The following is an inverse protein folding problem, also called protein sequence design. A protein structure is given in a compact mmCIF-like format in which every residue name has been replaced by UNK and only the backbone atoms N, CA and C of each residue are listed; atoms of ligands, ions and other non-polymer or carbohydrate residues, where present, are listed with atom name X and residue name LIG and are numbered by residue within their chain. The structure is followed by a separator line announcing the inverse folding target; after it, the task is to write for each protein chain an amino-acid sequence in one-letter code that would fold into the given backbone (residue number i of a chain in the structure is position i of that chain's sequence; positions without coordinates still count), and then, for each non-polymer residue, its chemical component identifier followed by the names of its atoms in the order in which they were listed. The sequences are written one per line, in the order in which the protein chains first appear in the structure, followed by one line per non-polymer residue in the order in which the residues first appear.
data_IF_468043417995
#
_entry.id   IF_468043417995
#
_cell.length_a   1.000
_cell.length_b   1.000
_cell.length_c   1.000
_cell.angle_alpha   90.00
_cell.angle_beta   90.00
_cell.angle_gamma   90.00
#
_symmetry.space_group_name_H-M   'P 1'
#
loop_
_entity.id
_entity.type
_entity.pdbx_description
1 polymer ?
#
# COMPACT_ATOMS: atom_id res chain seq x y z
N UNK A 1 -53.99 -26.11 -30.59
CA UNK A 1 -54.41 -25.60 -29.66
C UNK A 1 -53.46 -25.32 -28.40
N UNK A 2 -52.37 -25.27 -28.67
CA UNK A 2 -51.81 -23.35 -28.20
C UNK A 2 -51.00 -23.62 -27.20
N UNK A 3 -50.11 -22.82 -26.43
CA UNK A 3 -48.81 -22.44 -26.81
C UNK A 3 -47.75 -22.30 -26.23
N UNK A 4 -46.84 -22.05 -26.73
CA UNK A 4 -45.58 -21.49 -26.02
C UNK A 4 -45.13 -21.14 -24.85
N UNK A 5 -44.07 -21.68 -24.47
CA UNK A 5 -42.84 -20.34 -23.65
C UNK A 5 -41.74 -20.88 -23.45
N UNK A 6 -40.94 -20.20 -24.78
CA UNK A 6 -39.63 -20.43 -24.99
C UNK A 6 -38.88 -19.65 -23.69
N UNK A 7 -38.03 -20.07 -22.89
CA UNK A 7 -36.97 -19.24 -22.44
C UNK A 7 -35.93 -19.46 -22.59
N UNK A 8 -35.25 -18.26 -23.38
CA UNK A 8 -34.11 -17.73 -24.25
C UNK A 8 -33.18 -17.38 -22.98
N UNK A 9 -32.45 -18.34 -22.60
CA UNK A 9 -31.32 -17.30 -21.82
C UNK A 9 -30.19 -16.72 -22.70
N UNK A 10 -29.95 -15.64 -22.40
CA UNK A 10 -29.33 -14.64 -22.86
C UNK A 10 -28.10 -14.53 -22.26
N UNK A 11 -26.81 -14.99 -22.24
CA UNK A 11 -25.64 -14.89 -21.55
C UNK A 11 -24.89 -13.58 -22.00
N UNK A 12 -24.87 -12.69 -21.33
CA UNK A 12 -23.70 -11.15 -21.73
C UNK A 12 -22.39 -11.77 -21.71
N UNK A 13 -21.73 -10.88 -22.48
CA UNK A 13 -19.49 -11.06 -22.52
C UNK A 13 -19.23 -10.57 -20.68
N UNK A 14 -19.97 -10.21 -20.22
CA UNK A 14 -19.67 -9.88 -18.51
C UNK A 14 -19.98 -10.73 -17.44
N UNK A 15 -20.49 -11.78 -17.84
CA UNK A 15 -21.08 -12.88 -16.82
C UNK A 15 -21.65 -12.87 -15.58
N UNK A 16 -22.54 -11.66 -16.07
CA UNK A 16 -23.76 -10.98 -14.92
C UNK A 16 -25.46 -11.95 -15.82
N UNK A 17 -26.11 -12.24 -14.82
CA UNK A 17 -27.32 -13.11 -15.15
C UNK A 17 -28.33 -12.17 -14.82
N UNK A 18 -29.36 -11.72 -16.61
CA UNK A 18 -29.98 -10.89 -15.90
C UNK A 18 -31.28 -11.30 -15.55
N UNK A 19 -32.33 -11.73 -14.80
CA UNK A 19 -33.32 -12.23 -14.21
C UNK A 19 -34.34 -10.97 -15.03
N UNK A 20 -35.35 -11.13 -15.86
CA UNK A 20 -36.61 -10.70 -16.11
C UNK A 20 -38.14 -11.32 -15.48
N UNK A 21 -39.06 -10.74 -14.76
CA UNK A 21 -39.80 -11.42 -14.06
C UNK A 21 -41.09 -10.73 -14.97
N UNK A 22 -42.33 -11.93 -14.61
CA UNK A 22 -43.30 -11.53 -15.60
C UNK A 22 -44.03 -10.18 -15.53
N UNK A 23 -43.70 -9.39 -14.43
CA UNK A 23 -44.18 -8.08 -14.10
C UNK A 23 -44.00 -6.90 -14.77
N UNK A 24 -42.36 -7.57 -16.09
CA UNK A 24 -41.52 -6.43 -16.36
C UNK A 24 -40.66 -6.18 -15.61
N UNK A 25 -40.32 -6.11 -14.55
CA UNK A 25 -39.03 -6.16 -13.31
C UNK A 25 -37.93 -6.84 -13.81
N UNK A 26 -37.00 -5.85 -14.08
CA UNK A 26 -35.40 -7.09 -13.92
C UNK A 26 -35.05 -6.69 -13.09
N UNK A 27 -34.37 -7.59 -12.31
CA UNK A 27 -33.16 -7.71 -11.13
C UNK A 27 -31.84 -8.24 -11.86
N UNK A 28 -30.90 -7.64 -11.12
CA UNK A 28 -29.44 -7.71 -11.66
C UNK A 28 -28.57 -8.26 -10.19
N UNK A 29 -28.74 -9.96 -10.73
CA UNK A 29 -28.01 -9.87 -9.26
C UNK A 29 -26.37 -10.25 -9.55
N UNK A 30 -26.17 -9.39 -8.74
CA UNK A 30 -24.32 -9.28 -8.71
C UNK A 30 -23.53 -10.81 -8.39
N UNK A 31 -23.04 -11.75 -9.50
CA UNK A 31 -22.32 -12.76 -9.07
C UNK A 31 -21.63 -12.67 -8.02
N UNK A 32 -21.81 -13.63 -7.11
CA UNK A 32 -20.95 -14.02 -5.67
C UNK A 32 -19.99 -14.13 -5.82
N UNK A 33 -19.15 -12.65 -4.92
CA UNK A 33 -18.02 -12.78 -4.66
C UNK A 33 -17.01 -13.61 -4.58
N UNK A 34 -16.02 -14.57 -5.54
CA UNK A 34 -15.75 -15.71 -5.07
C UNK A 34 -14.84 -14.98 -3.90
N UNK A 35 -14.83 -15.68 -2.57
CA UNK A 35 -14.20 -16.08 -1.33
C UNK A 35 -12.84 -16.71 -1.58
N UNK A 36 -12.13 -15.62 -2.61
CA UNK A 36 -10.54 -16.63 -2.52
C UNK A 36 -9.92 -15.84 -0.91
N UNK A 37 -10.05 -16.83 -0.06
CA UNK A 37 -9.15 -17.27 0.81
C UNK A 37 -8.14 -16.92 0.58
N UNK A 38 -7.03 -15.74 0.61
CA UNK A 38 -5.57 -15.52 0.11
C UNK A 38 -4.65 -16.60 1.04
N UNK A 39 -4.30 -17.63 0.01
CA UNK A 39 -3.25 -18.93 1.33
C UNK A 39 -2.48 -17.96 2.52
N UNK A 40 -2.59 -18.40 3.39
CA UNK A 40 -1.81 -18.22 4.11
C UNK A 40 -0.14 -18.31 4.15
N UNK A 41 0.51 -17.13 3.46
CA UNK A 41 1.79 -17.97 3.37
C UNK A 41 2.33 -18.52 4.70
N UNK A 42 3.01 -19.75 4.41
CA UNK A 42 3.57 -20.34 5.66
C UNK A 42 4.93 -19.71 5.85
N UNK A 43 5.01 -18.46 6.90
CA UNK A 43 5.58 -17.91 7.29
C UNK A 43 7.21 -18.86 7.63
N UNK A 44 8.07 -19.26 7.05
CA UNK A 44 9.21 -20.06 7.62
C UNK A 44 9.79 -19.82 9.13
N UNK A 45 9.88 -21.21 9.93
CA UNK A 45 10.15 -20.85 11.20
C UNK A 45 11.44 -20.43 12.17
N UNK A 46 12.12 -20.12 10.47
CA UNK A 46 13.74 -19.51 10.91
C UNK A 46 13.48 -18.60 10.46
N UNK A 47 12.32 -17.28 10.50
CA UNK A 47 12.48 -15.89 10.39
C UNK A 47 12.69 -15.40 11.64
N UNK A 48 13.80 -14.31 11.76
CA UNK A 48 14.05 -13.59 13.44
C UNK A 48 13.09 -12.78 13.57
N UNK A 49 12.43 -12.83 14.14
CA UNK A 49 11.14 -11.79 14.83
C UNK A 49 11.83 -10.67 16.14
N UNK A 50 12.18 -9.95 15.23
CA UNK A 50 12.24 -8.99 16.04
C UNK A 50 11.23 -8.29 16.92
N UNK A 51 11.35 -7.83 17.88
CA UNK A 51 10.79 -6.81 18.85
C UNK A 51 10.12 -5.67 18.32
N UNK A 52 8.64 -5.78 18.46
CA UNK A 52 8.35 -4.22 17.53
C UNK A 52 8.53 -3.57 18.80
N UNK A 53 8.68 -2.05 17.60
CA UNK A 53 8.95 -1.18 18.45
C UNK A 53 7.81 0.20 18.47
N UNK A 54 7.21 0.05 19.61
CA UNK A 54 5.84 0.84 19.73
C UNK A 54 6.45 2.78 19.87
N UNK A 55 5.90 3.44 18.69
CA UNK A 55 6.02 5.13 18.97
C UNK A 55 5.37 5.45 19.61
N UNK A 56 6.02 6.43 20.73
CA UNK A 56 5.25 6.56 21.98
C UNK A 56 4.21 8.21 21.34
N UNK A 57 4.47 8.86 20.33
CA UNK A 57 3.95 9.60 20.20
C UNK A 57 2.67 9.52 19.45
N UNK A 58 2.44 8.76 18.38
CA UNK A 58 1.43 8.07 17.57
C UNK A 58 0.70 6.52 17.54
N UNK A 59 1.80 5.65 18.86
CA UNK A 59 1.10 4.39 19.03
C UNK A 59 1.17 3.40 18.07
N UNK A 60 1.97 3.94 16.90
CA UNK A 60 2.56 3.16 15.53
C UNK A 60 2.71 2.07 15.97
N UNK A 61 3.21 0.66 15.32
CA UNK A 61 3.89 0.01 15.65
C UNK A 61 4.92 -0.34 14.75
N UNK A 62 5.79 -0.19 14.39
CA UNK A 62 7.12 -0.63 13.82
C UNK A 62 7.87 -1.56 13.64
N UNK A 63 7.82 -2.68 12.69
CA UNK A 63 8.71 -3.75 12.71
C UNK A 63 10.07 -3.42 12.26
N UNK A 64 10.97 -3.01 13.47
CA UNK A 64 12.20 -2.42 13.20
C UNK A 64 13.71 -3.08 14.02
N UNK A 65 14.38 -3.35 13.76
CA UNK A 65 15.98 -3.23 14.46
C UNK A 65 16.43 -2.39 13.92
N UNK A 66 16.38 -2.12 12.80
CA UNK A 66 17.40 -0.71 11.80
C UNK A 66 17.09 0.82 12.46
N UNK A 67 18.08 1.46 12.74
CA UNK A 67 17.81 2.90 12.88
C UNK A 67 17.29 3.62 11.49
N UNK A 68 18.06 3.13 10.35
CA UNK A 68 17.84 4.01 9.38
C UNK A 68 15.93 3.71 9.01
N UNK A 69 15.26 3.00 9.26
CA UNK A 69 13.41 2.81 9.58
C UNK A 69 12.99 3.27 10.56
N UNK A 70 13.44 3.55 11.88
CA UNK A 70 13.28 4.32 12.75
C UNK A 70 13.08 5.80 12.55
N UNK A 71 14.25 6.26 11.96
CA UNK A 71 14.28 7.52 11.13
C UNK A 71 13.38 7.92 10.02
N UNK A 72 12.86 6.60 9.35
CA UNK A 72 12.43 7.02 8.08
C UNK A 72 10.71 7.02 8.84
N UNK A 73 9.88 6.28 10.13
CA UNK A 73 9.18 6.80 10.72
C UNK A 73 9.09 7.95 11.02
N UNK A 74 9.99 8.29 12.13
CA UNK A 74 10.29 9.83 12.77
C UNK A 74 10.04 10.72 11.60
N UNK A 75 10.48 10.88 10.47
CA UNK A 75 10.43 11.56 8.95
C UNK A 75 8.61 11.82 9.30
N UNK A 76 7.71 10.88 9.22
CA UNK A 76 6.24 11.07 9.29
C UNK A 76 5.85 12.24 10.40
N UNK A 77 6.26 12.17 11.10
CA UNK A 77 5.85 13.36 12.29
C UNK A 77 6.90 15.04 11.64
N UNK A 78 6.88 14.63 10.56
CA UNK A 78 7.55 15.96 10.13
C UNK A 78 7.62 16.16 8.64
N UNK A 79 7.61 17.68 8.18
CA UNK A 79 7.68 17.52 6.53
C UNK A 79 9.22 16.67 5.96
N UNK A 80 10.00 16.24 6.83
CA UNK A 80 11.64 15.62 6.17
C UNK A 80 11.62 15.05 4.90
N UNK A 81 11.49 15.08 3.56
CA UNK A 81 11.90 14.29 2.66
C UNK A 81 12.93 14.28 1.85
N UNK A 82 13.65 13.04 2.34
CA UNK A 82 15.18 13.14 1.71
C UNK A 82 15.14 12.70 0.53
N UNK A 83 14.46 11.92 -0.09
CA UNK A 83 14.60 11.91 -1.66
C UNK A 83 13.79 12.51 -2.76
N UNK A 84 14.37 13.33 -3.57
CA UNK A 84 13.74 13.57 -4.72
C UNK A 84 14.07 13.13 -6.15
N UNK A 85 12.69 12.83 -6.91
CA UNK A 85 12.69 12.78 -7.83
C UNK A 85 13.11 13.20 -8.94
N UNK A 86 14.35 12.34 -9.93
CA UNK A 86 14.65 13.23 -10.86
C UNK A 86 14.01 13.95 -11.83
N UNK A 87 12.68 13.70 -12.10
CA UNK A 87 11.86 13.96 -13.38
C UNK A 87 10.63 14.93 -12.93
N UNK A 88 10.97 15.68 -11.91
CA UNK A 88 10.44 16.80 -11.11
C UNK A 88 10.63 17.14 -10.11
N UNK A 89 9.46 17.88 -9.24
CA UNK A 89 9.87 18.50 -7.70
C UNK A 89 9.40 17.70 -6.82
N UNK A 90 9.10 16.33 -6.87
CA UNK A 90 8.02 15.82 -5.49
C UNK A 90 8.99 14.83 -4.88
N UNK A 91 9.25 14.97 -3.75
CA UNK A 91 9.77 14.17 -2.62
C UNK A 91 9.42 13.43 -1.61
N UNK A 92 10.30 12.57 -1.35
CA UNK A 92 9.14 11.37 -0.31
C UNK A 92 9.95 11.20 0.95
N UNK A 93 9.67 10.48 1.55
CA UNK A 93 10.45 10.42 3.22
C UNK A 93 11.00 8.71 2.65
N UNK A 94 10.59 7.81 1.65
CA UNK A 94 11.43 6.62 1.56
C UNK A 94 11.62 6.38 0.25
N UNK A 95 12.52 5.58 0.03
CA UNK A 95 13.19 5.04 -1.68
C UNK A 95 11.31 4.38 -2.44
N UNK A 96 10.88 3.43 -1.35
CA UNK A 96 9.61 3.19 -1.86
C UNK A 96 8.43 3.85 -2.10
N UNK A 97 8.27 5.21 -1.76
CA UNK A 97 7.51 6.25 -1.87
C UNK A 97 8.10 6.56 -2.82
N UNK A 98 9.35 7.44 -3.31
CA UNK A 98 9.57 7.56 -4.59
C UNK A 98 9.41 7.01 -6.06
N UNK A 99 10.05 5.85 -5.67
CA UNK A 99 9.77 4.83 -6.84
C UNK A 99 8.41 4.28 -6.96
N UNK A 100 7.63 4.44 -6.47
CA UNK A 100 6.04 4.16 -6.73
C UNK A 100 5.49 5.59 -7.31
N UNK A 101 6.14 6.73 -6.92
CA UNK A 101 6.06 8.12 -7.59
C UNK A 101 6.34 7.70 -9.11
N UNK A 102 7.49 7.23 -9.38
CA UNK A 102 8.10 7.38 -10.78
C UNK A 102 7.39 6.30 -11.20
N UNK A 103 7.16 5.37 -11.25
CA UNK A 103 6.54 4.22 -11.71
C UNK A 103 5.22 4.77 -12.15
N UNK A 104 4.37 5.64 -11.23
CA UNK A 104 3.11 5.75 -11.87
C UNK A 104 2.50 7.30 -12.29
N UNK A 105 4.03 8.07 -12.22
CA UNK A 105 3.83 9.51 -12.81
C UNK A 105 4.73 9.69 -14.11
N UNK A 106 5.69 9.05 -13.79
CA UNK A 106 6.71 8.81 -15.17
C UNK A 106 7.29 7.67 -15.53
N UNK A 107 5.99 6.90 -16.17
CA UNK A 107 6.19 6.00 -17.06
C UNK A 107 7.35 5.82 -18.46
N UNK A 108 7.73 4.62 -18.22
CA UNK A 108 9.16 4.55 -19.05
C UNK A 108 10.74 5.08 -18.58
N UNK A 109 9.72 6.03 -17.28
CA UNK A 109 11.02 6.48 -16.77
C UNK A 109 12.17 5.26 -15.83
N UNK A 110 13.79 5.45 -15.43
CA UNK A 110 13.76 4.55 -14.25
C UNK A 110 13.63 4.98 -12.65
N UNK A 111 13.01 3.64 -12.62
CA UNK A 111 12.16 4.07 -11.04
C UNK A 111 13.02 3.75 -10.10
N UNK A 112 14.41 3.61 -10.13
CA UNK A 112 15.23 2.68 -8.87
C UNK A 112 16.15 4.02 -9.01
N UNK A 113 16.02 5.42 -9.91
CA UNK A 113 16.67 6.61 -10.20
C UNK A 113 16.10 7.51 -8.76
N UNK A 114 16.92 8.00 -7.90
CA UNK A 114 16.56 9.36 -7.51
C UNK A 114 18.13 10.40 -6.72
N UNK A 115 17.70 11.30 -6.57
CA UNK A 115 18.16 12.11 -5.46
C UNK A 115 18.07 12.25 -4.07
N UNK A 116 19.08 11.88 -3.78
CA UNK A 116 18.95 11.91 -1.71
C UNK A 116 19.93 13.01 -0.96
N UNK A 117 19.20 14.08 -1.10
CA UNK A 117 18.85 14.96 -0.63
C UNK A 117 19.16 15.12 1.06
N UNK A 118 20.15 14.70 1.55
CA UNK A 118 19.97 14.50 3.12
C UNK A 118 21.34 15.64 3.41
N UNK A 119 20.84 16.85 3.97
CA UNK A 119 21.75 17.89 4.93
C UNK A 119 22.07 16.74 6.17
N UNK A 120 23.11 17.55 6.72
CA UNK A 120 23.69 16.91 8.11
C UNK A 120 22.97 17.65 8.97
N UNK A 121 22.49 18.78 9.19
CA UNK A 121 21.44 19.27 9.85
C UNK A 121 19.93 18.54 10.20
N UNK A 122 19.84 18.19 8.89
CA UNK A 122 18.53 17.72 8.61
C UNK A 122 18.45 15.95 9.42
N UNK A 123 19.93 15.60 9.15
CA UNK A 123 20.44 14.25 9.33
C UNK A 123 20.33 14.40 11.13
N UNK A 124 20.83 15.39 11.79
CA UNK A 124 20.46 15.32 13.00
C UNK A 124 19.10 15.83 13.36
N UNK A 125 18.50 16.70 13.34
CA UNK A 125 16.83 17.15 13.51
C UNK A 125 16.28 15.22 13.29
N UNK A 126 16.44 14.77 12.41
CA UNK A 126 15.91 13.35 12.18
C UNK A 126 16.22 12.15 13.00
N UNK A 127 17.54 12.38 13.32
CA UNK A 127 18.32 11.49 14.95
C UNK A 127 17.38 11.87 16.11
N UNK A 128 17.30 12.90 16.55
CA UNK A 128 16.58 13.62 17.59
C UNK A 128 14.99 13.21 17.90
N UNK A 129 14.33 13.48 16.09
CA UNK A 129 13.39 12.95 16.32
C UNK A 129 13.05 11.96 16.55
N UNK A 130 13.07 11.01 16.36
CA UNK A 130 13.90 9.24 16.06
C UNK A 130 13.96 8.97 17.51
N UNK A 131 14.74 9.75 18.19
CA UNK A 131 15.07 9.27 19.94
C UNK A 131 13.80 10.02 20.55
N UNK A 132 12.58 10.90 20.13
CA UNK A 132 11.46 11.42 20.52
C UNK A 132 10.60 10.13 20.76
N UNK A 133 10.86 9.15 19.46
CA UNK A 133 9.69 8.12 18.76
C UNK A 133 10.02 7.07 19.83
N UNK A 134 11.25 6.60 20.21
CA UNK A 134 11.42 5.09 20.68
C UNK A 134 12.70 5.11 21.67
N UNK A 135 12.38 4.67 22.61
CA UNK A 135 13.64 4.65 24.25
C UNK A 135 14.50 3.91 23.95
N UNK A 136 15.40 3.96 23.13
CA UNK A 136 16.82 3.54 22.22
C UNK A 136 16.11 2.80 20.64
N UNK A 137 16.54 3.75 19.90
CA UNK A 137 16.82 4.09 18.59
C UNK A 137 18.41 3.14 17.77
N UNK A 138 19.22 3.11 18.94
CA UNK A 138 19.99 1.99 18.11
C UNK A 138 20.18 0.59 18.68
N UNK A 139 19.04 -0.21 19.39
CA UNK A 139 19.08 -1.55 19.59
C UNK A 139 17.68 -2.06 19.13
#
# INVERSE_FOLDING_TARGET
MDSKAFSELWMQPSGSQCFVQPDGSVTMSAPPIPMFSSPRRRVPNNIKRYRRQICKICGSSNLVPFLRSKMVHAATHSDFKRYKCPHCDKRGISVATITLHIKSRHPGQPHNEYFDEMNEEEYVKLLLLTEKCFDNPYM
#
